data_IF_093892427483
#
_entry.id   IF_093892427483
#
_cell.length_a   1.000
_cell.length_b   1.000
_cell.length_c   1.000
_cell.angle_alpha   90.00
_cell.angle_beta   90.00
_cell.angle_gamma   90.00
#
_symmetry.space_group_name_H-M   'P 1'
#
loop_
_entity.id
_entity.type
_entity.pdbx_description
1 polymer ?
#
# COMPACT_ATOMS: atom_id res chain seq x y z
N UNK A 1 17.51 16.03 0.14
CA UNK A 1 19.11 15.80 1.13
C UNK A 1 18.67 17.02 2.00
N UNK A 2 18.05 18.09 2.14
CA UNK A 2 17.63 18.79 3.45
C UNK A 2 17.11 18.15 5.42
N UNK A 3 16.00 17.37 4.86
CA UNK A 3 15.30 16.45 5.86
C UNK A 3 16.45 15.79 6.61
N UNK A 4 17.42 14.56 5.73
CA UNK A 4 18.36 13.88 6.11
C UNK A 4 19.41 14.57 6.94
N UNK A 5 19.47 15.81 6.68
CA UNK A 5 20.78 16.59 7.73
C UNK A 5 20.39 17.39 8.90
N UNK A 6 19.03 17.77 8.50
CA UNK A 6 18.43 18.17 10.07
C UNK A 6 18.26 16.92 11.11
N UNK A 7 17.23 15.63 10.58
CA UNK A 7 17.14 14.71 11.19
C UNK A 7 18.72 14.18 11.96
N UNK A 8 20.01 14.08 11.46
CA UNK A 8 21.27 14.16 12.22
C UNK A 8 21.56 15.50 12.97
N UNK A 9 20.89 15.82 13.53
CA UNK A 9 21.28 17.39 14.31
C UNK A 9 20.93 16.63 15.82
N UNK A 10 19.34 16.25 15.77
CA UNK A 10 18.31 16.40 16.81
C UNK A 10 18.33 14.75 17.22
N UNK A 11 18.54 13.56 16.17
CA UNK A 11 18.17 12.59 16.29
C UNK A 11 19.87 11.60 16.58
N UNK A 12 19.60 10.48 17.32
CA UNK A 12 21.12 9.45 17.35
C UNK A 12 21.23 9.12 16.13
N UNK A 13 22.41 8.13 16.02
CA UNK A 13 22.83 7.40 14.69
C UNK A 13 21.77 6.26 14.30
N UNK A 14 21.68 6.04 13.16
CA UNK A 14 20.77 5.26 12.83
C UNK A 14 21.73 3.80 13.05
N UNK A 15 20.81 3.03 13.89
CA UNK A 15 21.12 1.70 14.93
C UNK A 15 21.53 0.49 13.60
N UNK A 16 22.79 0.23 13.39
CA UNK A 16 23.58 -0.79 12.77
C UNK A 16 23.12 -2.34 12.72
N UNK A 17 22.53 -2.92 13.82
CA UNK A 17 22.40 -4.03 14.13
C UNK A 17 20.68 -4.08 15.36
N UNK A 18 20.09 -5.23 14.86
CA UNK A 18 18.48 -5.29 15.72
C UNK A 18 18.58 -5.19 17.00
N UNK A 19 19.71 -5.62 17.76
CA UNK A 19 20.52 -5.21 19.17
C UNK A 19 20.69 -3.63 19.30
N UNK A 20 21.42 -2.62 18.40
CA UNK A 20 21.12 -1.90 18.56
C UNK A 20 19.64 -0.83 18.53
N UNK A 21 18.95 -1.66 17.60
CA UNK A 21 17.08 -1.11 17.67
C UNK A 21 16.84 -1.12 18.76
N UNK A 22 16.80 -2.37 19.58
CA UNK A 22 16.39 -2.42 20.80
C UNK A 22 16.76 -1.59 21.88
N UNK A 23 18.29 -1.74 21.57
CA UNK A 23 18.85 -0.81 22.74
C UNK A 23 18.76 0.86 22.84
N UNK A 24 18.45 1.23 21.63
CA UNK A 24 17.99 2.84 21.17
C UNK A 24 16.62 3.00 21.65
N UNK A 25 15.93 1.61 21.74
CA UNK A 25 14.65 1.84 21.79
C UNK A 25 13.85 1.90 23.47
N UNK A 26 14.66 1.16 24.03
CA UNK A 26 15.05 1.55 25.40
C UNK A 26 15.26 2.58 25.85
N UNK A 27 16.16 3.63 25.38
CA UNK A 27 16.59 5.20 26.01
C UNK A 27 15.68 6.17 24.98
N UNK A 28 15.06 5.54 23.86
CA UNK A 28 14.20 6.48 23.73
C UNK A 28 12.64 6.51 24.16
N UNK A 29 12.14 7.17 24.54
CA UNK A 29 11.11 7.79 25.06
C UNK A 29 9.98 8.28 24.10
N UNK A 30 9.69 7.62 23.37
CA UNK A 30 8.55 7.06 22.25
C UNK A 30 6.96 8.00 22.17
N UNK A 31 6.89 8.55 22.12
CA UNK A 31 5.37 9.61 22.17
C UNK A 31 5.10 9.82 21.08
N UNK A 32 3.48 9.20 21.23
CA UNK A 32 2.52 10.28 19.82
C UNK A 32 2.39 11.53 19.98
N UNK A 33 2.02 12.10 19.08
CA UNK A 33 1.41 14.06 19.39
C UNK A 33 0.43 13.69 20.11
N UNK A 34 -0.26 12.94 20.66
CA UNK A 34 -1.40 12.81 22.11
C UNK A 34 0.00 12.63 23.33
N UNK A 35 0.90 12.59 22.93
CA UNK A 35 1.85 12.14 24.69
C UNK A 35 1.67 10.72 25.04
N UNK A 36 0.49 9.50 24.30
CA UNK A 36 0.93 8.42 24.13
C UNK A 36 1.66 7.75 24.13
N UNK A 37 1.88 6.38 24.77
CA UNK A 37 3.13 5.97 24.44
C UNK A 37 3.40 5.33 23.08
N UNK A 38 4.31 5.54 22.41
CA UNK A 38 4.57 4.84 21.32
C UNK A 38 5.41 3.69 20.65
N UNK A 39 5.57 2.83 21.94
CA UNK A 39 6.33 1.81 21.82
C UNK A 39 5.21 0.39 22.43
N UNK A 40 4.73 -0.59 21.92
CA UNK A 40 4.18 -1.11 22.90
C UNK A 40 4.89 -2.65 23.38
N UNK A 41 5.57 -3.33 22.48
CA UNK A 41 6.77 -4.29 22.84
C UNK A 41 8.01 -4.11 22.21
N UNK A 42 8.90 -4.38 23.28
CA UNK A 42 10.68 -4.42 22.76
C UNK A 42 11.17 -5.78 23.41
N UNK A 43 10.64 -6.38 22.60
CA UNK A 43 10.94 -7.95 23.21
C UNK A 43 12.50 -8.54 22.34
N UNK A 44 13.88 -8.15 23.30
CA UNK A 44 15.27 -8.11 22.41
C UNK A 44 14.61 -10.06 22.48
N UNK A 45 14.81 -10.70 23.37
CA UNK A 45 14.44 -12.09 23.35
C UNK A 45 14.15 -12.92 21.99
N UNK A 46 12.78 -12.00 21.27
CA UNK A 46 12.35 -13.20 20.09
C UNK A 46 12.80 -12.28 18.70
N UNK A 47 13.60 -10.77 19.25
CA UNK A 47 14.15 -9.89 18.24
C UNK A 47 12.70 -8.71 17.85
N UNK A 48 11.44 -8.58 18.04
CA UNK A 48 10.56 -8.16 17.65
C UNK A 48 10.03 -6.78 18.58
N UNK A 49 10.19 -5.68 17.75
CA UNK A 49 9.42 -4.34 18.57
C UNK A 49 8.04 -4.15 17.74
N UNK A 50 6.88 -3.85 18.56
CA UNK A 50 5.38 -3.47 17.74
C UNK A 50 5.75 -1.82 18.44
N UNK A 51 5.94 -1.11 17.32
CA UNK A 51 5.63 0.45 17.39
C UNK A 51 4.08 0.45 17.02
N UNK A 52 3.55 1.13 18.11
CA UNK A 52 2.38 1.52 18.45
C UNK A 52 1.84 2.47 19.74
N UNK A 53 0.14 3.18 19.78
CA UNK A 53 -0.29 3.10 21.09
C UNK A 53 -1.29 2.13 21.58
N UNK A 54 -1.85 2.14 22.12
CA UNK A 54 -3.28 1.73 22.87
C UNK A 54 -4.33 2.03 21.76
N UNK A 55 -4.31 3.48 21.46
CA UNK A 55 -5.50 3.56 20.56
C UNK A 55 -5.73 3.31 19.36
N UNK A 56 -4.43 3.33 18.60
CA UNK A 56 -3.78 2.34 17.58
C UNK A 56 -4.77 0.91 18.16
N UNK A 57 -4.43 0.25 18.63
CA UNK A 57 -5.18 -0.89 18.88
C UNK A 57 -6.15 -1.20 19.05
N UNK A 58 -7.04 -0.19 20.08
CA UNK A 58 -8.64 -0.06 19.47
C UNK A 58 -8.86 0.14 18.51
N UNK A 59 -8.44 1.07 17.60
CA UNK A 59 -8.55 1.52 16.27
C UNK A 59 -8.56 0.18 15.22
N UNK A 60 -7.61 -0.61 15.70
CA UNK A 60 -7.17 -1.76 14.96
C UNK A 60 -8.74 -3.21 15.28
N UNK A 61 -8.84 -3.06 16.44
CA UNK A 61 -10.10 -3.72 16.47
C UNK A 61 -11.22 -3.38 15.95
N UNK A 62 -11.32 -2.08 15.73
CA UNK A 62 -13.01 -1.47 15.49
C UNK A 62 -12.87 -1.59 13.66
N UNK A 63 -12.94 -2.62 13.23
CA UNK A 63 -12.95 -2.67 12.02
C UNK A 63 -12.13 -2.46 10.88
N UNK A 64 -10.95 -3.00 10.57
CA UNK A 64 -9.75 -2.13 9.82
C UNK A 64 -10.61 -2.11 8.30
N UNK A 65 -10.44 -0.53 8.34
CA UNK A 65 -11.49 -0.32 6.62
C UNK A 65 -9.72 -0.58 5.65
N UNK A 66 -10.23 -1.21 4.65
CA UNK A 66 -9.30 -1.13 3.43
C UNK A 66 -8.93 0.02 2.78
N UNK A 67 -7.60 0.84 2.59
CA UNK A 67 -7.32 1.73 2.04
C UNK A 67 -7.21 1.33 0.75
N UNK A 68 -7.96 1.73 -0.34
CA UNK A 68 -7.68 2.12 -1.63
C UNK A 68 -7.08 3.16 -2.68
N UNK A 69 -6.54 2.88 -3.20
CA UNK A 69 -5.77 4.01 -3.97
C UNK A 69 -5.94 4.20 -5.43
N UNK A 70 -6.99 5.25 -6.18
CA UNK A 70 -6.39 5.47 -7.45
C UNK A 70 -4.89 5.94 -8.18
N UNK A 71 -4.59 5.54 -8.95
CA UNK A 71 -3.41 5.78 -9.33
C UNK A 71 -3.66 6.43 -10.88
N UNK A 72 -3.18 7.70 -11.41
CA UNK A 72 -2.70 8.68 -12.92
C UNK A 72 -1.79 8.05 -13.25
N UNK A 73 -1.64 8.28 -14.70
CA UNK A 73 -0.37 8.44 -15.70
C UNK A 73 -0.16 9.90 -15.50
N UNK A 74 0.89 10.29 -15.31
CA UNK A 74 1.55 11.71 -15.47
C UNK A 74 3.03 11.94 -15.51
N UNK A 75 3.34 13.01 -16.46
CA UNK A 75 4.92 12.72 -16.56
C UNK A 75 5.80 11.37 -16.29
N UNK A 76 5.30 10.46 -17.15
CA UNK A 76 5.99 9.20 -17.10
C UNK A 76 5.91 8.66 -16.01
N UNK A 77 4.97 8.75 -14.89
CA UNK A 77 4.81 8.01 -13.70
C UNK A 77 3.81 8.12 -13.29
N UNK A 78 3.30 6.85 -12.17
CA UNK A 78 1.99 6.61 -11.87
C UNK A 78 2.21 7.76 -10.42
N UNK A 79 1.03 8.53 -10.49
CA UNK A 79 0.56 9.23 -9.27
C UNK A 79 -0.58 8.73 -8.36
N UNK A 80 -0.47 8.94 -7.18
CA UNK A 80 -1.67 8.80 -6.03
C UNK A 80 -2.62 9.67 -6.38
N UNK A 81 -3.87 9.65 -7.30
CA UNK A 81 -4.88 10.75 -7.08
C UNK A 81 -5.84 10.83 -6.21
N UNK A 82 -6.46 9.48 -5.77
CA UNK A 82 -7.31 9.38 -4.82
C UNK A 82 -7.45 8.52 -3.89
N UNK A 83 -7.46 8.13 -2.69
CA UNK A 83 -7.30 7.72 -1.27
C UNK A 83 -8.49 7.28 -1.03
N UNK A 84 -9.16 6.67 -0.70
CA UNK A 84 -10.69 5.82 -0.11
C UNK A 84 -10.53 4.92 0.61
N UNK A 85 -11.04 4.92 2.18
CA UNK A 85 -11.22 4.03 3.18
C UNK A 85 -12.62 3.20 2.52
N UNK A 86 -12.27 1.66 2.40
CA UNK A 86 -13.90 1.23 2.22
C UNK A 86 -14.07 0.57 3.39
N UNK A 87 -15.00 -0.27 3.79
CA UNK A 87 -15.62 -0.68 4.47
C UNK A 87 -15.69 -2.29 4.32
N UNK A 88 -15.38 -2.94 2.99
CA UNK A 88 -15.23 -4.15 2.55
C UNK A 88 -14.82 -3.95 0.91
N UNK A 89 -14.46 -5.55 -0.15
CA UNK A 89 -14.10 -5.36 -0.91
C UNK A 89 -14.99 -6.08 -1.82
N UNK A 90 -16.18 -5.52 -1.79
CA UNK A 90 -17.47 -6.19 -2.45
C UNK A 90 -17.47 -5.30 -3.74
N UNK A 91 -18.22 -5.94 -4.57
CA UNK A 91 -19.08 -5.12 -5.40
C UNK A 91 -19.64 -3.85 -5.43
N UNK A 92 -20.48 -3.74 -4.73
CA UNK A 92 -21.72 -2.72 -4.41
C UNK A 92 -21.02 -1.59 -3.63
N UNK A 93 -19.85 -1.67 -2.63
CA UNK A 93 -19.00 -0.76 -2.39
C UNK A 93 -18.00 -0.30 -3.29
N UNK A 94 -17.65 -1.36 -4.57
CA UNK A 94 -16.77 -0.25 -5.58
C UNK A 94 -17.64 0.43 -5.99
N UNK A 95 -18.53 -0.35 -6.55
CA UNK A 95 -19.91 0.60 -7.25
C UNK A 95 -20.04 1.76 -7.09
N UNK A 96 -20.73 1.93 -5.32
CA UNK A 96 -20.31 2.98 -5.09
C UNK A 96 -19.66 3.99 -4.83
N UNK A 97 -18.62 3.70 -4.73
CA UNK A 97 -16.96 4.31 -4.68
C UNK A 97 -16.83 5.46 -5.99
N UNK A 98 -16.76 4.51 -7.11
CA UNK A 98 -17.25 4.68 -8.29
C UNK A 98 -17.89 5.82 -8.82
N UNK A 99 -19.34 5.50 -8.56
CA UNK A 99 -20.65 6.38 -8.58
C UNK A 99 -19.99 7.92 -7.78
N UNK A 100 -19.56 7.87 -6.45
CA UNK A 100 -19.26 9.17 -5.89
C UNK A 100 -17.98 9.88 -6.67
N UNK A 101 -16.73 8.72 -7.07
CA UNK A 101 -16.02 9.80 -7.94
C UNK A 101 -16.67 10.60 -8.85
N UNK A 102 -17.44 10.07 -9.82
CA UNK A 102 -18.14 10.38 -11.08
C UNK A 102 -19.23 11.45 -10.92
N UNK A 103 -19.93 11.38 -9.60
CA UNK A 103 -20.70 12.39 -9.43
C UNK A 103 -20.29 13.81 -8.66
N UNK A 104 -18.57 13.53 -8.21
CA UNK A 104 -17.98 14.35 -7.39
C UNK A 104 -17.14 14.99 -8.52
N UNK A 105 -16.94 14.46 -10.08
CA UNK A 105 -16.62 15.28 -11.23
C UNK A 105 -17.83 16.25 -11.81
N UNK A 106 -18.75 15.70 -11.99
CA UNK A 106 -20.13 16.11 -12.40
C UNK A 106 -19.98 17.57 -11.68
N UNK A 107 -20.30 17.33 -10.36
CA UNK A 107 -20.36 18.83 -9.67
C UNK A 107 -19.81 19.88 -10.05
N UNK A 108 -18.29 19.54 -10.45
CA UNK A 108 -17.22 20.13 -10.60
C UNK A 108 -17.16 20.69 -12.09
N UNK A 109 -18.38 20.60 -12.83
CA UNK A 109 -18.07 20.12 -14.59
C UNK A 109 -16.49 19.64 -15.45
N UNK A 110 -16.31 18.27 -14.28
CA UNK A 110 -15.39 17.52 -15.09
C UNK A 110 -16.20 16.11 -15.18
N UNK A 111 -15.86 15.41 -16.60
CA UNK A 111 -16.97 14.30 -16.92
C UNK A 111 -15.35 13.39 -16.21
N UNK A 112 -15.61 12.60 -15.61
CA UNK A 112 -14.57 11.31 -15.31
C UNK A 112 -15.31 10.80 -16.14
N UNK A 113 -14.51 10.03 -16.79
CA UNK A 113 -14.60 8.86 -18.10
C UNK A 113 -13.53 8.20 -18.32
N UNK A 114 -12.88 7.30 -17.50
CA UNK A 114 -11.60 6.68 -18.20
C UNK A 114 -11.85 5.84 -19.16
N UNK A 115 -10.74 5.87 -20.06
CA UNK A 115 -10.71 5.28 -21.50
C UNK A 115 -10.19 3.72 -20.65
N UNK A 116 -9.28 4.02 -20.51
CA UNK A 116 -8.27 2.63 -19.76
C UNK A 116 -8.26 2.80 -18.81
N UNK A 117 -8.74 1.03 -17.94
CA UNK A 117 -8.03 0.88 -16.61
C UNK A 117 -7.51 0.38 -16.64
N UNK A 118 -6.16 -0.07 -15.34
CA UNK A 118 -5.64 -1.50 -15.15
C UNK A 118 -5.72 -1.35 -13.61
N UNK A 119 -6.66 -2.43 -13.61
CA UNK A 119 -7.30 -2.94 -11.81
C UNK A 119 -6.41 -4.80 -11.77
N UNK A 120 -5.79 -5.02 -10.43
CA UNK A 120 -5.51 -6.58 -10.23
C UNK A 120 -6.70 -6.93 -10.53
N UNK A 121 -6.38 -8.24 -9.77
CA UNK A 121 -7.36 -9.98 -10.35
C UNK A 121 -8.32 -9.51 -9.15
N UNK A 122 -9.10 -8.63 -8.91
CA UNK A 122 -10.13 -8.47 -8.16
C UNK A 122 -11.39 -8.38 -9.27
N UNK A 123 -12.44 -9.44 -9.11
CA UNK A 123 -13.65 -9.96 -9.99
C UNK A 123 -14.43 -8.80 -9.38
N UNK A 124 -14.81 -8.38 -8.08
CA UNK A 124 -15.76 -7.23 -7.59
C UNK A 124 -15.25 -6.41 -8.56
N UNK A 125 -14.19 -5.37 -8.13
CA UNK A 125 -13.70 -4.15 -9.19
C UNK A 125 -13.98 -4.20 -10.62
N UNK A 126 -13.57 -5.39 -10.55
CA UNK A 126 -13.89 -5.57 -12.52
C UNK A 126 -15.34 -4.87 -13.05
N UNK A 127 -16.24 -5.82 -12.11
CA UNK A 127 -17.55 -5.41 -12.69
C UNK A 127 -18.21 -4.51 -12.09
N UNK A 128 -17.86 -3.90 -10.75
CA UNK A 128 -17.95 -2.24 -10.67
C UNK A 128 -17.52 -1.36 -11.81
N UNK A 129 -16.64 -1.58 -12.09
CA UNK A 129 -16.28 -0.98 -13.14
C UNK A 129 -16.80 -0.83 -14.70
N UNK A 130 -17.68 -2.16 -14.79
CA UNK A 130 -18.35 -2.40 -15.91
C UNK A 130 -19.49 -2.07 -15.93
N UNK A 131 -20.54 -2.10 -14.36
CA UNK A 131 -21.41 -1.46 -14.04
C UNK A 131 -21.39 0.26 -14.23
N UNK A 132 -20.65 0.76 -13.71
CA UNK A 132 -20.57 2.56 -13.56
C UNK A 132 -20.13 3.08 -14.95
N UNK A 133 -19.08 2.80 -15.60
CA UNK A 133 -18.52 2.82 -16.88
C UNK A 133 -18.59 1.95 -18.28
N UNK A 134 -19.55 1.70 -19.37
CA UNK A 134 -19.78 0.97 -20.03
C UNK A 134 -18.71 0.95 -21.34
N UNK A 135 -18.06 2.35 -21.37
CA UNK A 135 -17.11 2.00 -22.40
C UNK A 135 -15.31 2.04 -22.23
N UNK A 136 -15.19 1.65 -20.40
CA UNK A 136 -14.03 1.79 -20.29
C UNK A 136 -13.27 0.40 -20.62
N UNK A 137 -12.58 0.39 -21.33
CA UNK A 137 -11.35 -0.89 -21.52
C UNK A 137 -10.82 -1.03 -20.04
N UNK A 138 -11.22 -2.48 -19.47
CA UNK A 138 -10.45 -3.16 -18.59
C UNK A 138 -8.74 -4.00 -19.07
N UNK A 139 -7.52 -3.37 -18.25
CA UNK A 139 -6.88 -4.37 -18.77
C UNK A 139 -5.87 -4.87 -17.22
N UNK A 140 -5.59 -5.55 -17.50
CA UNK A 140 -4.52 -6.33 -16.15
C UNK A 140 -3.70 -5.27 -15.90
N UNK A 141 -3.28 -5.42 -14.55
CA UNK A 141 -2.13 -4.52 -14.06
C UNK A 141 -1.08 -5.31 -13.94
N UNK A 142 -0.50 -4.96 -15.12
CA UNK A 142 1.17 -5.80 -15.24
C UNK A 142 1.75 -6.09 -13.90
N UNK A 143 1.73 -5.15 -13.14
CA UNK A 143 2.37 -4.91 -11.75
C UNK A 143 2.13 -6.23 -11.02
N UNK A 144 0.91 -6.49 -10.60
CA UNK A 144 0.20 -7.33 -10.06
C UNK A 144 0.56 -8.68 -10.83
N UNK A 145 0.35 -8.49 -12.33
CA UNK A 145 0.22 -10.22 -12.85
C UNK A 145 1.87 -10.41 -12.78
N UNK A 146 2.86 -9.41 -13.05
CA UNK A 146 4.30 -9.73 -12.80
C UNK A 146 4.75 -10.30 -11.28
N UNK A 147 4.36 -9.87 -10.18
CA UNK A 147 3.87 -10.83 -9.00
C UNK A 147 3.42 -11.85 -8.76
N UNK A 148 2.14 -12.09 -9.24
CA UNK A 148 1.51 -13.08 -9.11
C UNK A 148 2.52 -14.37 -9.93
N UNK A 149 3.08 -14.20 -10.92
CA UNK A 149 4.21 -15.01 -11.73
C UNK A 149 5.06 -15.16 -10.95
N UNK A 150 5.54 -14.28 -10.16
CA UNK A 150 6.94 -14.37 -9.50
C UNK A 150 6.66 -15.39 -8.42
N UNK A 151 5.75 -14.91 -7.96
CA UNK A 151 5.28 -15.88 -6.54
C UNK A 151 4.94 -17.62 -6.95
N UNK A 152 4.46 -17.36 -7.92
CA UNK A 152 4.46 -18.94 -9.04
C UNK A 152 5.61 -19.33 -9.14
N UNK A 153 6.52 -19.07 -10.22
CA UNK A 153 7.90 -19.33 -10.14
C UNK A 153 8.67 -19.80 -8.98
N UNK A 154 8.03 -19.15 -7.76
CA UNK A 154 8.80 -19.19 -6.48
C UNK A 154 8.27 -20.84 -5.88
N UNK A 155 7.55 -20.80 -6.37
CA UNK A 155 6.61 -22.18 -5.69
C UNK A 155 7.33 -23.05 -6.63
N UNK A 156 7.39 -23.27 -7.32
CA UNK A 156 7.99 -24.27 -8.30
C UNK A 156 9.06 -24.62 -8.38
N UNK A 157 10.29 -23.77 -7.35
CA UNK A 157 11.59 -23.98 -7.14
C UNK A 157 12.43 -23.35 -8.26
N UNK A 158 11.60 -22.70 -9.63
CA UNK A 158 12.09 -22.16 -10.45
C UNK A 158 13.14 -20.93 -10.52
N UNK A 159 13.40 -20.33 -9.14
CA UNK A 159 14.08 -19.10 -9.05
C UNK A 159 15.28 -18.89 -9.29
N UNK A 160 15.99 -20.25 -8.95
CA UNK A 160 17.25 -20.03 -9.65
C UNK A 160 17.54 -19.60 -11.02
N UNK A 161 17.17 -19.92 -11.74
CA UNK A 161 16.73 -20.20 -13.28
C UNK A 161 16.37 -18.87 -13.53
N UNK A 162 15.49 -18.46 -12.83
CA UNK A 162 15.20 -17.36 -13.91
C UNK A 162 15.71 -15.96 -12.80
N UNK A 163 16.65 -16.40 -12.26
CA UNK A 163 17.44 -15.63 -11.60
C UNK A 163 18.83 -15.50 -12.69
N UNK A 164 19.26 -16.68 -12.91
CA UNK A 164 20.21 -16.72 -13.86
C UNK A 164 20.14 -15.90 -15.15
N UNK A 165 21.30 -15.16 -15.37
CA UNK A 165 21.07 -14.55 -17.02
C UNK A 165 21.79 -15.15 -18.22
N UNK A 166 22.34 -15.88 -17.92
CA UNK A 166 22.79 -16.84 -18.84
C UNK A 166 22.03 -18.17 -19.11
N UNK A 167 20.33 -18.40 -18.61
CA UNK A 167 19.88 -19.22 -18.88
C UNK A 167 18.48 -18.86 -19.61
N UNK A 168 18.43 -19.41 -20.84
CA UNK A 168 17.40 -19.34 -21.75
C UNK A 168 16.01 -19.20 -21.54
N UNK A 169 15.63 -19.82 -19.70
CA UNK A 169 14.22 -19.50 -19.26
C UNK A 169 14.33 -18.27 -18.53
N UNK A 170 14.91 -17.81 -18.35
CA UNK A 170 15.09 -16.29 -17.37
C UNK A 170 15.05 -14.70 -18.67
N UNK A 171 15.24 -15.76 -19.59
CA UNK A 171 15.22 -14.11 -21.12
C UNK A 171 13.67 -13.79 -21.22
#
# INVERSE_FOLDING_TARGET
MAIYQERRKEYPTLPKSRDDVHNTIDVLELQTNKKESFCLINSKEHGIVILSCISNLEALCTKASELYTFYGFKLERYVPLVFALLPSKSEEIYTVLLNMISSLGTDRNIMFKPRIVHIDFEIAMHNAFRSVFLDTRIEFCRFHLRQSWWRKIQKLGLSVEYKNKECEIGL
#
